data_IF_973029300462
#
_entry.id   IF_973029300462
#
_cell.length_a   1.000
_cell.length_b   1.000
_cell.length_c   1.000
_cell.angle_alpha   90.00
_cell.angle_beta   90.00
_cell.angle_gamma   90.00
#
_symmetry.space_group_name_H-M   'P 1'
#
loop_
_entity.id
_entity.type
_entity.pdbx_description
1 polymer ?
#
# COMPACT_ATOMS: atom_id res chain seq x y z
N UNK A 1 14.00 -38.41 25.29
CA UNK A 1 14.42 -37.52 25.78
C UNK A 1 14.12 -35.98 25.15
N UNK A 2 13.10 -35.28 25.63
CA UNK A 2 12.71 -34.47 25.12
C UNK A 2 12.34 -33.87 23.44
N UNK A 3 10.73 -33.40 23.22
CA UNK A 3 10.86 -33.04 22.23
C UNK A 3 11.59 -30.91 21.53
N UNK A 4 11.67 -31.25 20.19
CA UNK A 4 11.74 -29.94 19.77
C UNK A 4 11.32 -29.05 20.57
N UNK A 5 12.24 -27.50 20.65
CA UNK A 5 11.83 -26.45 21.48
C UNK A 5 10.47 -25.55 20.27
N UNK A 6 9.37 -25.77 20.43
CA UNK A 6 8.87 -25.38 19.87
C UNK A 6 9.01 -23.46 20.13
N UNK A 7 9.02 -22.91 18.46
CA UNK A 7 9.11 -21.67 18.57
C UNK A 7 8.46 -21.01 19.39
N UNK A 8 8.56 -20.38 20.38
CA UNK A 8 7.99 -19.72 21.31
C UNK A 8 6.64 -18.59 20.60
N UNK A 9 5.31 -18.96 20.24
CA UNK A 9 4.44 -18.05 20.00
C UNK A 9 3.93 -17.14 20.84
N UNK A 10 4.85 -16.60 21.66
CA UNK A 10 4.25 -15.31 22.69
C UNK A 10 4.63 -13.86 21.80
N UNK A 11 3.32 -13.72 21.55
CA UNK A 11 2.74 -12.74 22.14
C UNK A 11 3.10 -11.26 21.27
N UNK A 12 2.20 -11.08 20.01
CA UNK A 12 2.50 -9.44 19.62
C UNK A 12 1.34 -9.51 18.23
N UNK A 13 0.54 -10.08 18.33
CA UNK A 13 -0.78 -10.56 17.22
C UNK A 13 -1.56 -9.38 17.38
N UNK A 14 -2.21 -8.79 18.06
CA UNK A 14 -2.72 -7.58 18.19
C UNK A 14 -2.76 -6.48 17.03
N UNK A 15 -1.98 -6.17 17.14
CA UNK A 15 -1.72 -4.87 16.22
C UNK A 15 -1.47 -5.38 14.92
N UNK A 16 -0.46 -6.04 14.48
CA UNK A 16 -0.54 -6.85 13.30
C UNK A 16 -1.52 -7.18 12.57
N UNK A 17 -2.28 -8.00 13.46
CA UNK A 17 -3.63 -8.94 12.49
C UNK A 17 -4.45 -7.93 11.79
N UNK A 18 -4.75 -6.50 13.22
CA UNK A 18 -5.91 -6.14 12.99
C UNK A 18 -4.96 -5.06 12.05
N UNK A 19 -4.16 -4.28 11.56
CA UNK A 19 -3.49 -3.41 10.38
C UNK A 19 -3.90 -4.61 9.03
N UNK A 20 -3.62 -5.93 9.01
CA UNK A 20 -3.64 -6.45 8.40
C UNK A 20 -4.96 -6.63 7.94
N UNK A 21 -6.09 -6.97 8.35
CA UNK A 21 -7.11 -6.71 8.21
C UNK A 21 -7.94 -5.61 7.76
N UNK A 22 -7.46 -4.56 8.62
CA UNK A 22 -8.02 -2.76 8.57
C UNK A 22 -7.62 -2.78 6.92
N UNK A 23 -6.11 -3.22 6.28
CA UNK A 23 -6.01 -3.04 4.74
C UNK A 23 -6.18 -3.54 3.47
N UNK A 24 -6.66 -5.02 4.41
CA UNK A 24 -7.43 -5.73 3.53
C UNK A 24 -8.88 -5.46 3.22
N UNK A 25 -9.60 -4.79 4.63
CA UNK A 25 -10.91 -4.12 4.19
C UNK A 25 -10.43 -3.31 3.31
N UNK A 26 -9.87 -2.21 3.43
CA UNK A 26 -9.47 -0.89 2.77
C UNK A 26 -9.34 -1.37 0.95
N UNK A 27 -8.48 -2.36 0.80
CA UNK A 27 -8.37 -2.66 -0.55
C UNK A 27 -9.64 -3.13 -1.31
N UNK A 28 -10.77 -3.84 -0.35
CA UNK A 28 -11.62 -4.48 -1.32
C UNK A 28 -12.97 -3.35 -1.76
N UNK A 29 -12.82 -1.91 -0.30
CA UNK A 29 -13.39 -0.71 -0.56
C UNK A 29 -13.13 -0.20 -1.89
N UNK A 30 -11.54 0.05 -1.96
CA UNK A 30 -11.20 0.97 -2.93
C UNK A 30 -11.04 0.56 -4.35
N UNK A 31 -11.14 -1.05 -4.51
CA UNK A 31 -11.75 -1.83 -5.84
C UNK A 31 -12.85 -2.07 -5.79
N UNK A 32 -13.73 -1.54 -5.06
CA UNK A 32 -15.41 -1.22 -5.46
C UNK A 32 -15.23 0.08 -5.83
N UNK A 33 -14.92 1.47 -5.84
CA UNK A 33 -14.81 2.43 -5.45
C UNK A 33 -14.39 3.49 -6.86
N UNK A 34 -13.33 2.70 -6.86
CA UNK A 34 -11.98 2.95 -7.55
C UNK A 34 -12.09 2.48 -9.25
N UNK A 35 -12.19 3.24 -10.29
CA UNK A 35 -12.17 3.25 -11.72
C UNK A 35 -10.51 3.53 -11.95
N UNK A 36 -9.80 1.74 -11.89
CA UNK A 36 -8.30 1.74 -12.41
C UNK A 36 -8.09 0.87 -11.42
N UNK A 37 -6.53 0.47 -11.57
CA UNK A 37 -5.84 -0.51 -10.92
C UNK A 37 -5.71 0.37 -9.13
N UNK A 38 -5.53 -0.79 -8.49
CA UNK A 38 -5.74 -1.06 -6.63
C UNK A 38 -4.64 -1.50 -6.68
N UNK A 39 -3.65 -1.18 -5.59
CA UNK A 39 -2.80 -2.25 -5.33
C UNK A 39 -1.78 -2.52 -3.84
N UNK A 40 -2.02 -3.26 -3.51
CA UNK A 40 -1.78 -3.32 -1.74
C UNK A 40 -1.03 -4.38 -1.18
N UNK A 41 -0.14 -4.93 -2.50
CA UNK A 41 0.82 -5.79 -2.47
C UNK A 41 1.58 -5.61 -2.24
N UNK A 42 3.11 -6.03 -1.44
CA UNK A 42 4.33 -5.34 -0.86
C UNK A 42 5.57 -4.69 -1.69
N UNK A 43 5.12 -5.38 -3.09
CA UNK A 43 6.02 -4.97 -4.21
C UNK A 43 5.39 -3.95 -5.17
N UNK A 44 4.40 -3.52 -5.72
CA UNK A 44 3.73 -2.28 -5.65
C UNK A 44 4.20 -1.22 -4.20
N UNK A 45 4.06 -1.42 -3.30
CA UNK A 45 4.17 -0.67 -2.11
C UNK A 45 5.84 -0.32 -2.40
N UNK A 46 6.60 -1.38 -2.26
CA UNK A 46 7.92 -0.94 -2.43
C UNK A 46 8.82 -0.15 -3.44
N UNK A 47 8.21 -0.17 -4.67
CA UNK A 47 8.37 0.78 -5.74
C UNK A 47 7.94 1.92 -5.20
N UNK A 48 7.04 2.24 -5.34
CA UNK A 48 6.48 3.74 -4.88
C UNK A 48 7.21 4.21 -3.49
N UNK A 49 7.75 3.22 -2.62
CA UNK A 49 8.13 3.29 -1.35
C UNK A 49 9.84 4.14 -1.54
N UNK A 50 10.31 3.71 -3.03
CA UNK A 50 11.80 4.30 -3.57
C UNK A 50 11.42 5.75 -4.85
N UNK A 51 10.52 6.46 -4.70
CA UNK A 51 11.04 7.80 -5.20
C UNK A 51 11.22 9.07 -5.13
N UNK A 52 12.13 9.17 -5.95
CA UNK A 52 13.26 9.98 -5.84
C UNK A 52 13.05 11.29 -4.82
N UNK A 53 12.43 11.60 -3.77
CA UNK A 53 11.65 12.51 -2.63
C UNK A 53 12.55 11.91 -1.41
N UNK A 54 13.07 12.53 -0.74
CA UNK A 54 13.46 12.79 0.43
C UNK A 54 13.06 12.04 1.58
N UNK A 55 11.55 11.91 1.34
CA UNK A 55 10.61 10.99 2.54
C UNK A 55 10.05 9.50 1.60
N UNK A 56 11.13 8.40 2.69
CA UNK A 56 10.83 6.73 2.26
C UNK A 56 9.90 6.69 3.22
N UNK A 57 8.74 7.20 2.90
CA UNK A 57 7.50 6.00 3.80
C UNK A 57 6.56 5.60 2.84
N UNK A 58 6.73 3.74 3.26
CA UNK A 58 6.03 3.05 2.77
C UNK A 58 4.64 3.37 2.83
N UNK A 59 3.50 3.40 1.91
CA UNK A 59 2.63 3.71 1.59
C UNK A 59 1.58 2.50 1.79
N UNK A 60 0.27 3.01 2.29
CA UNK A 60 0.02 1.68 3.06
C UNK A 60 -1.13 0.93 1.36
N UNK A 61 -1.13 1.43 0.33
CA UNK A 61 -1.29 1.03 -0.75
C UNK A 61 -1.45 2.12 -1.75
N UNK A 62 -1.27 1.78 -3.04
CA UNK A 62 -0.76 2.28 -4.43
C UNK A 62 -2.35 2.80 -5.39
N UNK A 63 -2.62 3.63 -6.09
CA UNK A 63 -3.79 3.62 -6.92
C UNK A 63 -3.20 4.63 -8.02
N UNK A 64 -3.10 3.93 -9.22
CA UNK A 64 -2.50 4.84 -9.86
C UNK A 64 -3.54 5.16 -11.07
N UNK A 65 -3.54 6.16 -11.27
CA UNK A 65 -4.62 6.69 -12.55
C UNK A 65 -4.56 6.06 -13.59
N UNK A 66 -5.72 5.77 -13.89
CA UNK A 66 -6.34 5.00 -15.20
C UNK A 66 -5.92 5.29 -16.33
N UNK A 67 -6.29 6.78 -16.51
CA UNK A 67 -5.93 7.48 -17.41
C UNK A 67 -5.38 9.06 -17.16
N UNK A 68 -4.78 9.41 -17.98
CA UNK A 68 -3.86 10.55 -18.18
C UNK A 68 -4.84 11.78 -18.43
N UNK A 69 -4.82 12.52 -17.41
CA UNK A 69 -4.97 13.81 -17.24
C UNK A 69 -4.50 14.40 -18.22
N UNK A 70 -5.83 15.02 -19.04
CA UNK A 70 -4.88 16.17 -20.31
C UNK A 70 -5.05 17.47 -19.71
N UNK A 71 -4.02 17.82 -19.25
CA UNK A 71 -3.78 19.40 -18.73
C UNK A 71 -4.11 20.77 -19.42
N UNK A 72 -5.30 21.11 -19.04
CA UNK A 72 -5.85 22.09 -20.24
C UNK A 72 -4.62 23.06 -20.44
N UNK A 73 -4.31 24.22 -21.78
CA UNK A 73 -3.98 24.56 -21.69
C UNK A 73 -3.11 26.03 -21.10
N UNK A 74 -4.33 26.39 -20.39
CA UNK A 74 -4.26 27.52 -19.47
C UNK A 74 -3.73 27.59 -17.47
N UNK A 75 -2.97 26.51 -18.15
CA UNK A 75 -2.37 27.18 -15.97
C UNK A 75 -0.85 27.13 -16.64
N UNK A 76 -0.08 27.72 -15.59
CA UNK A 76 0.91 29.09 -16.03
C UNK A 76 2.16 28.17 -15.83
N UNK A 77 2.18 26.73 -15.58
CA UNK A 77 3.26 26.01 -15.36
C UNK A 77 4.52 25.37 -16.13
N UNK A 78 3.39 25.28 -17.39
CA UNK A 78 4.07 24.28 -18.31
C UNK A 78 5.25 25.42 -19.85
N UNK A 79 5.67 26.43 -19.08
CA UNK A 79 6.55 26.69 -19.65
C UNK A 79 8.00 26.53 -19.00
#
# INVERSE_FOLDING_TARGET
MAPTAASDSRGAGGRSDTTTVARGRLARDLVREVRGDVRFDDAARGAYATDASVYRQVPIGVVPPATRMTWPPRWPCAG
#
